data_IF_891187145174
#
_entry.id   IF_891187145174
#
_cell.length_a   1.000
_cell.length_b   1.000
_cell.length_c   1.000
_cell.angle_alpha   90.00
_cell.angle_beta   90.00
_cell.angle_gamma   90.00
#
_symmetry.space_group_name_H-M   'P 1'
#
loop_
_entity.id
_entity.type
_entity.pdbx_description
1 polymer ?
#
# COMPACT_ATOMS: atom_id res chain seq x y z
N UNK A 1 -4.69 17.53 13.89
CA UNK A 1 -3.67 16.25 13.30
C UNK A 1 -3.25 16.22 11.84
N UNK A 2 -1.78 16.59 11.61
CA UNK A 2 -1.59 16.20 10.63
C UNK A 2 -0.92 14.93 10.41
N UNK A 3 -2.35 14.44 9.79
CA UNK A 3 -1.61 12.97 9.58
C UNK A 3 -1.63 12.84 7.83
N UNK A 4 0.13 13.32 7.90
CA UNK A 4 0.46 13.74 6.90
C UNK A 4 2.05 12.93 6.67
N UNK A 5 2.59 12.01 7.33
CA UNK A 5 3.43 11.46 7.11
C UNK A 5 3.90 10.29 8.28
N UNK A 6 3.96 8.84 7.60
CA UNK A 6 4.43 8.11 8.52
C UNK A 6 5.55 8.26 9.29
N UNK A 7 5.89 8.48 10.38
CA UNK A 7 6.81 8.91 11.15
C UNK A 7 7.52 7.45 11.72
N UNK A 8 6.51 6.61 12.23
CA UNK A 8 7.13 5.40 12.89
C UNK A 8 5.66 4.19 12.21
N UNK A 9 6.05 2.32 11.97
CA UNK A 9 5.54 1.82 11.84
C UNK A 9 5.41 0.89 13.00
N UNK A 10 3.61 0.80 13.93
CA UNK A 10 3.31 -0.01 14.96
C UNK A 10 4.40 -1.03 15.05
N UNK A 11 4.25 -1.50 16.03
CA UNK A 11 5.43 -2.69 16.64
C UNK A 11 4.31 -3.69 16.45
N UNK A 12 3.45 -4.10 16.67
CA UNK A 12 2.15 -4.20 16.78
C UNK A 12 1.76 -5.24 15.16
N UNK A 13 2.04 -6.37 14.67
CA UNK A 13 0.93 -6.59 13.30
C UNK A 13 -0.29 -6.55 13.13
N UNK A 14 -1.20 -6.40 14.03
CA UNK A 14 -2.31 -5.57 13.46
C UNK A 14 -2.68 -4.33 13.50
N UNK A 15 -2.09 -3.53 14.48
CA UNK A 15 -2.03 -2.31 14.12
C UNK A 15 -1.38 -1.70 12.96
N UNK A 16 -0.30 -2.49 12.91
CA UNK A 16 0.48 -2.04 11.65
C UNK A 16 -0.43 -2.54 10.38
N UNK A 17 -1.43 -3.51 10.38
CA UNK A 17 -1.95 -3.90 9.21
C UNK A 17 -3.11 -2.71 9.22
N UNK A 18 -3.90 -2.60 10.56
CA UNK A 18 -4.71 -1.51 10.30
C UNK A 18 -4.40 -0.24 9.23
N UNK A 19 -3.35 0.31 9.69
CA UNK A 19 -2.14 1.66 8.98
C UNK A 19 -2.54 1.48 7.72
N UNK A 20 -1.50 0.12 7.16
CA UNK A 20 -1.66 -0.07 5.90
C UNK A 20 -2.82 -0.24 5.31
N UNK A 21 -3.76 -0.92 5.94
CA UNK A 21 -5.22 -0.98 5.48
C UNK A 21 -5.94 0.25 4.58
N UNK A 22 -5.85 0.90 5.60
CA UNK A 22 -6.26 2.33 5.84
C UNK A 22 -5.53 3.49 4.92
N UNK A 23 -3.89 3.10 4.72
CA UNK A 23 -3.24 3.93 3.39
C UNK A 23 -3.73 3.48 2.23
N UNK A 24 -3.51 1.87 1.95
CA UNK A 24 -4.47 1.56 0.75
C UNK A 24 -5.29 1.72 0.13
N UNK A 25 -6.58 2.05 1.37
CA UNK A 25 -7.88 2.76 0.77
C UNK A 25 -7.94 3.60 0.31
N UNK A 26 -7.03 4.63 0.62
CA UNK A 26 -6.93 6.40 0.31
C UNK A 26 -6.42 6.49 -1.01
N UNK A 27 -5.29 5.74 -1.22
CA UNK A 27 -3.99 5.13 -2.26
C UNK A 27 -4.72 4.70 -3.57
N UNK A 28 -5.27 3.70 -3.19
CA UNK A 28 -5.66 2.82 -4.65
C UNK A 28 -7.26 2.66 -4.74
N UNK A 29 -7.97 2.90 -6.04
CA UNK A 29 -9.58 2.62 -6.17
C UNK A 29 -9.36 1.07 -6.60
N UNK A 30 -10.54 0.35 -6.15
CA UNK A 30 -10.59 -0.67 -7.00
C UNK A 30 -10.70 -0.82 -8.27
N UNK A 31 -10.61 -2.05 -8.94
CA UNK A 31 -10.56 -2.33 -10.09
C UNK A 31 -9.31 -1.18 -11.20
N UNK A 32 -8.44 -0.66 -10.42
CA UNK A 32 -7.26 -0.18 -11.04
C UNK A 32 -6.09 -1.23 -11.36
N UNK A 33 -5.57 -1.52 -11.95
CA UNK A 33 -3.85 -1.05 -12.59
C UNK A 33 -3.40 -0.46 -12.59
N UNK A 34 -1.99 -0.41 -11.59
CA UNK A 34 -1.06 0.72 -11.53
C UNK A 34 0.24 0.02 -11.75
N UNK A 35 1.21 1.02 -12.87
CA UNK A 35 2.34 0.74 -12.84
C UNK A 35 3.43 1.36 -11.65
N UNK A 36 4.34 0.58 -11.72
CA UNK A 36 5.16 0.69 -10.27
C UNK A 36 5.11 2.12 -9.83
N UNK A 37 5.66 3.32 -10.97
CA UNK A 37 5.63 4.71 -10.98
C UNK A 37 4.26 5.35 -10.37
N UNK A 38 3.31 5.13 -10.88
CA UNK A 38 1.94 5.63 -10.42
C UNK A 38 1.89 5.34 -8.62
N UNK A 39 2.33 4.29 -8.47
CA UNK A 39 1.96 3.78 -7.26
C UNK A 39 3.01 4.68 -6.16
N UNK A 40 4.29 4.94 -6.94
CA UNK A 40 5.01 5.26 -6.04
C UNK A 40 5.01 7.06 -5.44
N UNK A 41 4.16 7.58 -6.75
CA UNK A 41 3.54 8.47 -6.96
C UNK A 41 2.61 8.79 -5.92
N UNK A 42 1.60 7.96 -5.73
CA UNK A 42 0.50 7.79 -4.73
C UNK A 42 0.96 8.20 -3.24
N UNK A 43 2.02 7.33 -3.08
CA UNK A 43 2.30 6.58 -1.47
C UNK A 43 3.45 7.95 -1.48
N UNK A 44 4.11 8.64 -1.97
CA UNK A 44 5.16 9.61 -1.70
C UNK A 44 3.76 10.67 -0.90
N UNK A 45 2.61 10.80 -0.68
CA UNK A 45 1.94 11.78 0.08
C UNK A 45 2.39 10.96 1.96
N UNK A 46 2.41 9.46 1.86
CA UNK A 46 2.24 9.26 3.37
C UNK A 46 3.86 8.81 3.87
N UNK A 47 4.80 9.08 2.89
CA UNK A 47 6.22 8.65 3.20
C UNK A 47 7.34 8.85 2.04
N UNK A 48 8.63 9.25 2.97
CA UNK A 48 10.18 9.28 1.95
C UNK A 48 10.51 8.05 1.53
N UNK A 49 9.65 6.76 2.49
CA UNK A 49 10.50 5.33 1.79
C UNK A 49 9.04 4.76 1.31
N UNK A 50 8.62 4.91 -0.15
CA UNK A 50 7.91 4.57 -0.88
C UNK A 50 7.72 3.00 -0.93
N UNK A 51 9.39 2.62 -1.27
CA UNK A 51 9.85 1.03 -1.44
C UNK A 51 9.79 0.55 -0.23
N UNK A 52 9.86 0.93 0.69
CA UNK A 52 9.66 0.15 1.96
C UNK A 52 7.89 0.32 2.38
N UNK A 53 6.93 0.88 2.39
CA UNK A 53 5.95 1.04 2.60
C UNK A 53 4.90 -0.46 1.17
N UNK A 54 5.13 0.19 0.18
CA UNK A 54 5.14 -0.78 -1.11
C UNK A 54 5.47 -2.14 -0.72
N UNK A 55 6.45 -2.47 -0.01
CA UNK A 55 6.80 -3.83 0.17
C UNK A 55 5.87 -4.19 1.25
N UNK A 56 5.68 -3.72 2.79
CA UNK A 56 4.51 -3.87 3.60
C UNK A 56 3.33 -4.25 3.10
N UNK A 57 2.63 -3.19 1.56
CA UNK A 57 1.34 -3.43 1.28
C UNK A 57 1.26 -5.05 0.49
N UNK A 58 2.40 -5.16 0.07
CA UNK A 58 2.53 -6.04 -0.59
C UNK A 58 2.68 -7.71 0.13
N UNK A 59 3.58 -7.55 1.20
CA UNK A 59 3.10 -8.84 2.66
C UNK A 59 2.55 -9.16 3.16
N UNK A 60 1.73 -7.77 3.69
CA UNK A 60 0.86 -8.37 3.84
C UNK A 60 -0.55 -8.49 3.53
N UNK A 61 -0.76 -8.60 2.11
CA UNK A 61 -1.45 -9.04 0.85
C UNK A 61 -2.71 -8.08 0.64
N UNK A 62 -2.42 -6.27 0.72
CA UNK A 62 -3.14 -5.29 0.81
C UNK A 62 -3.09 -4.84 -0.73
N UNK A 63 -1.77 -4.99 -1.30
CA UNK A 63 -1.64 -4.81 -2.53
C UNK A 63 -0.53 -5.99 -3.41
N UNK A 64 -1.40 -6.71 -4.69
CA UNK A 64 -0.95 -6.99 -5.76
C UNK A 64 0.21 -6.74 -6.39
N UNK A 65 1.21 -7.72 -7.05
CA UNK A 65 1.79 -6.91 -8.08
C UNK A 65 2.34 -8.65 -9.03
N UNK A 66 2.41 -7.93 -9.99
CA UNK A 66 3.22 -8.95 -10.93
C UNK A 66 4.42 -9.43 -10.58
N UNK A 67 4.54 -10.70 -11.17
CA UNK A 67 6.18 -11.18 -10.72
C UNK A 67 7.22 -10.25 -11.11
N UNK A 68 7.12 -9.80 -12.58
CA UNK A 68 8.07 -8.35 -13.09
C UNK A 68 7.91 -7.55 -12.13
N UNK A 69 7.17 -6.79 -11.33
CA UNK A 69 6.90 -5.69 -10.29
C UNK A 69 6.49 -4.51 -11.17
N UNK A 70 6.15 -4.71 -12.61
CA UNK A 70 5.83 -3.18 -13.42
C UNK A 70 4.70 -2.98 -13.19
N UNK A 71 3.53 -3.75 -12.37
CA UNK A 71 1.87 -3.62 -12.07
C UNK A 71 1.73 -3.95 -11.19
N UNK A 72 0.51 -3.19 -10.38
CA UNK A 72 -0.13 -3.34 -9.00
C UNK A 72 -1.33 -3.14 -8.91
N UNK A 73 -1.95 -3.86 -7.95
CA UNK A 73 -3.47 -3.54 -8.01
C UNK A 73 -4.44 -4.34 -6.93
N UNK A 74 -5.51 -3.47 -6.11
CA UNK A 74 -5.76 -4.23 -5.15
C UNK A 74 -5.63 -5.71 -5.22
N UNK A 75 -6.12 -6.77 -4.25
CA UNK A 75 -5.69 -7.88 -4.05
C UNK A 75 -7.53 -8.07 -4.80
N UNK A 76 -7.98 -9.18 -5.80
CA UNK A 76 -9.03 -9.21 -5.99
C UNK A 76 -9.97 -9.79 -5.05
N UNK A 77 -11.15 -9.40 -4.39
CA UNK A 77 -11.53 -9.77 -3.23
C UNK A 77 -12.13 -11.01 -3.91
N UNK A 78 -11.53 -12.37 -3.55
CA UNK A 78 -12.04 -13.70 -3.74
C UNK A 78 -13.45 -13.83 -2.70
N UNK A 79 -14.21 -13.35 -3.11
CA UNK A 79 -15.71 -13.65 -2.93
C UNK A 79 -15.48 -15.32 -2.36
N UNK A 80 -15.80 -15.38 -0.79
CA UNK A 80 -15.85 -16.41 -0.72
C UNK A 80 -17.08 -16.76 0.17
#
# INVERSE_FOLDING_TARGET
MRLGRIERYPANKAERRELLGWIVSQAIKPGETLTERQVNERLLSYTDDVVLLRRYLVDFGLLSRTPSGSSYSLPEEEHA
#
